data_IF_837659269828
#
_entry.id   IF_837659269828
#
_cell.length_a   1.000
_cell.length_b   1.000
_cell.length_c   1.000
_cell.angle_alpha   90.00
_cell.angle_beta   90.00
_cell.angle_gamma   90.00
#
_symmetry.space_group_name_H-M   'P 1'
#
loop_
_entity.id
_entity.type
_entity.pdbx_description
1 polymer ?
#
# COMPACT_ATOMS: atom_id res chain seq x y z
N UNK A 1 25.81 -46.50 -28.95
CA UNK A 1 24.16 -46.41 -28.42
C UNK A 1 24.11 -45.38 -27.33
N UNK A 2 23.43 -44.67 -27.08
CA UNK A 2 23.88 -43.28 -26.66
C UNK A 2 22.62 -43.02 -26.05
N UNK A 3 21.83 -42.77 -24.69
CA UNK A 3 20.92 -42.49 -23.89
C UNK A 3 20.40 -40.86 -23.60
N UNK A 4 19.03 -40.68 -23.82
CA UNK A 4 19.00 -39.40 -23.85
C UNK A 4 18.28 -39.45 -22.81
N UNK A 5 18.63 -38.52 -21.79
CA UNK A 5 17.74 -37.75 -21.12
C UNK A 5 16.18 -37.36 -21.35
N UNK A 6 15.28 -37.74 -20.31
CA UNK A 6 13.94 -36.97 -20.43
C UNK A 6 14.32 -35.58 -19.61
N UNK A 7 14.54 -34.41 -20.38
CA UNK A 7 14.04 -33.06 -19.50
C UNK A 7 12.23 -33.23 -19.16
N UNK A 8 12.26 -32.84 -17.87
CA UNK A 8 11.10 -32.63 -17.08
C UNK A 8 10.48 -31.18 -17.68
N UNK A 9 9.63 -31.06 -18.88
CA UNK A 9 9.48 -29.48 -18.44
C UNK A 9 7.81 -29.46 -18.21
N UNK A 10 7.84 -28.47 -17.07
CA UNK A 10 7.00 -28.20 -16.70
C UNK A 10 5.50 -26.85 -16.90
N UNK A 11 4.76 -27.60 -17.02
CA UNK A 11 3.24 -26.58 -17.79
C UNK A 11 3.25 -25.95 -17.71
N UNK A 12 3.77 -24.95 -18.54
CA UNK A 12 3.11 -23.19 -18.24
C UNK A 12 1.80 -22.67 -18.02
N UNK A 13 1.14 -23.19 -16.89
CA UNK A 13 -0.28 -23.08 -17.08
C UNK A 13 -0.77 -21.06 -16.80
N UNK A 14 -0.85 -21.19 -18.04
CA UNK A 14 -2.05 -19.62 -18.30
C UNK A 14 -3.30 -19.30 -17.17
N UNK A 15 -3.14 -18.78 -16.58
CA UNK A 15 -3.99 -18.91 -15.36
C UNK A 15 -4.42 -17.38 -15.92
N UNK A 16 -5.12 -17.11 -16.30
CA UNK A 16 -5.59 -15.92 -16.43
C UNK A 16 -6.63 -15.31 -15.52
N UNK A 17 -6.53 -14.96 -14.44
CA UNK A 17 -6.73 -14.42 -13.28
C UNK A 17 -7.14 -13.05 -14.09
N UNK A 18 -8.45 -12.62 -14.34
CA UNK A 18 -9.02 -11.02 -14.82
C UNK A 18 -8.84 -10.61 -13.45
N UNK A 19 -7.61 -9.54 -13.80
CA UNK A 19 -8.01 -8.28 -12.46
C UNK A 19 -8.74 -7.35 -13.00
N UNK A 20 -9.63 -6.72 -12.30
CA UNK A 20 -10.62 -5.49 -12.89
C UNK A 20 -9.59 -5.01 -13.20
N UNK A 21 -9.86 -4.31 -14.51
CA UNK A 21 -8.76 -2.91 -14.88
C UNK A 21 -10.11 -2.08 -14.73
N UNK A 22 -9.80 -1.16 -13.49
CA UNK A 22 -10.41 -0.07 -13.11
C UNK A 22 -9.79 1.67 -13.91
N UNK A 23 -10.13 1.48 -15.33
CA UNK A 23 -9.71 2.99 -15.58
C UNK A 23 -10.15 3.99 -14.95
N UNK A 24 -8.92 4.75 -14.50
CA UNK A 24 -9.09 5.70 -13.59
C UNK A 24 -8.72 6.80 -14.45
N UNK A 25 -9.29 8.01 -14.08
CA UNK A 25 -9.04 9.18 -15.06
C UNK A 25 -7.79 10.07 -14.53
N UNK A 26 -6.81 10.10 -15.76
CA UNK A 26 -5.66 10.63 -15.36
C UNK A 26 -5.98 12.09 -15.09
N UNK A 27 -5.48 12.48 -13.63
CA UNK A 27 -5.25 13.62 -13.03
C UNK A 27 -4.40 13.55 -11.56
N UNK A 28 -3.50 12.93 -11.69
CA UNK A 28 -1.98 12.74 -10.98
C UNK A 28 -2.38 11.87 -9.83
N UNK A 29 -2.03 10.57 -10.71
CA UNK A 29 -2.56 8.95 -10.00
C UNK A 29 -1.24 8.32 -8.90
N UNK A 30 -1.48 8.81 -7.52
CA UNK A 30 -0.80 7.92 -6.98
C UNK A 30 -1.75 6.63 -6.98
N UNK A 31 -1.15 5.54 -7.39
CA UNK A 31 -1.99 4.51 -7.57
C UNK A 31 -2.37 3.76 -6.16
N UNK A 32 -3.71 4.57 -5.84
CA UNK A 32 -3.84 3.64 -4.17
C UNK A 32 -4.42 1.64 -5.02
N UNK A 33 -3.99 0.68 -4.62
CA UNK A 33 -4.98 -0.47 -5.04
C UNK A 33 -5.40 -1.03 -3.48
N UNK A 34 -6.82 -0.70 -4.41
CA UNK A 34 -7.77 -0.96 -3.10
C UNK A 34 -8.04 -2.41 -3.01
N UNK A 35 -7.83 -3.42 -1.85
CA UNK A 35 -8.08 -4.77 -1.99
C UNK A 35 -8.92 -5.30 -0.92
N UNK A 36 -10.06 -5.04 -0.99
CA UNK A 36 -11.18 -5.56 0.23
C UNK A 36 -11.30 -7.32 0.23
N UNK A 37 -10.34 -7.53 1.06
CA UNK A 37 -11.53 -9.19 1.35
C UNK A 37 -12.33 -8.55 2.50
N UNK A 38 -14.14 -9.88 2.05
CA UNK A 38 -15.04 -9.05 2.99
C UNK A 38 -15.59 -8.46 4.20
N UNK A 39 -13.82 -8.61 5.18
CA UNK A 39 -14.34 -8.05 6.57
C UNK A 39 -13.41 -7.14 6.95
N UNK A 40 -11.76 -7.31 5.81
CA UNK A 40 -10.98 -6.12 6.22
C UNK A 40 -10.70 -5.76 5.13
N UNK A 41 -10.90 -3.75 5.02
CA UNK A 41 -10.93 -3.12 4.11
C UNK A 41 -9.11 -2.15 3.92
N UNK A 42 -8.27 -2.86 3.19
CA UNK A 42 -6.52 -2.38 3.05
C UNK A 42 -6.62 -1.82 1.76
N UNK A 43 -5.72 -0.50 2.24
CA UNK A 43 -5.65 0.16 0.82
C UNK A 43 -3.85 0.53 0.74
N UNK A 44 -3.27 0.11 -0.30
CA UNK A 44 -1.90 0.58 -0.41
C UNK A 44 -1.95 1.57 -1.35
N UNK A 45 -1.13 2.63 -0.89
CA UNK A 45 -0.49 3.59 -1.77
C UNK A 45 0.73 4.56 -1.62
N UNK A 46 1.24 4.74 -3.17
CA UNK A 46 2.87 5.40 -2.91
C UNK A 46 2.19 6.89 -2.80
N UNK A 47 3.34 7.47 -1.91
CA UNK A 47 2.34 8.86 -1.74
C UNK A 47 3.67 10.13 -2.19
N UNK A 48 4.42 9.37 -2.21
CA UNK A 48 5.81 10.27 -2.93
C UNK A 48 5.97 11.18 -2.17
N UNK A 49 6.37 11.38 -0.83
CA UNK A 49 6.20 12.54 -0.11
C UNK A 49 5.00 12.57 0.97
N UNK A 50 4.84 11.95 2.26
CA UNK A 50 4.37 12.13 2.96
C UNK A 50 4.26 13.86 3.80
N UNK A 51 5.06 14.54 3.85
CA UNK A 51 4.86 15.97 4.46
C UNK A 51 4.44 16.56 3.01
N UNK A 52 4.73 16.81 2.05
CA UNK A 52 3.56 17.61 0.42
C UNK A 52 2.12 16.86 0.24
N UNK A 53 1.98 15.88 0.74
CA UNK A 53 0.37 15.21 0.37
C UNK A 53 -0.08 14.80 1.70
N UNK A 54 0.17 15.25 3.20
CA UNK A 54 -0.42 14.74 4.04
C UNK A 54 -1.93 15.08 4.35
N UNK A 55 -2.07 16.15 3.66
CA UNK A 55 -3.49 16.80 3.73
C UNK A 55 -4.10 15.71 2.70
N UNK A 56 -4.14 14.81 2.03
CA UNK A 56 -4.57 13.80 0.41
C UNK A 56 -4.91 12.94 1.54
N UNK A 57 -3.45 12.31 1.94
CA UNK A 57 -3.57 10.92 3.50
C UNK A 57 -4.69 11.57 4.71
N UNK A 58 -4.94 12.45 5.16
CA UNK A 58 -5.91 12.51 6.14
C UNK A 58 -7.23 12.74 5.31
N UNK A 59 -7.59 12.81 4.70
CA UNK A 59 -8.65 13.07 3.64
C UNK A 59 -9.24 11.39 3.54
N UNK A 60 -8.39 11.17 2.99
CA UNK A 60 -8.48 9.78 2.89
C UNK A 60 -9.02 9.07 4.07
N UNK A 61 -8.10 8.77 4.90
CA UNK A 61 -8.56 8.04 6.42
C UNK A 61 -9.85 8.59 6.59
N UNK A 62 -10.44 9.85 6.86
CA UNK A 62 -11.45 10.16 7.16
C UNK A 62 -12.48 9.96 6.50
N UNK A 63 -12.61 10.24 5.18
CA UNK A 63 -13.59 9.35 4.28
C UNK A 63 -13.90 8.10 3.81
N UNK A 64 -13.15 7.23 3.97
CA UNK A 64 -12.63 5.59 3.06
C UNK A 64 -12.90 5.46 4.18
N UNK A 65 -12.94 5.71 5.89
CA UNK A 65 -12.32 5.04 6.77
C UNK A 65 -11.64 3.36 6.66
N UNK A 66 -10.09 3.28 5.59
CA UNK A 66 -9.76 2.17 6.05
C UNK A 66 -9.09 1.35 7.54
N UNK A 67 -9.33 -0.07 7.31
CA UNK A 67 -8.65 -0.74 8.73
C UNK A 67 -6.76 -0.40 8.50
N UNK A 68 -6.52 -0.72 7.14
CA UNK A 68 -5.15 -0.61 7.31
C UNK A 68 -4.60 0.28 6.33
N UNK A 69 -3.88 1.37 5.73
CA UNK A 69 -3.41 2.24 4.89
C UNK A 69 -1.95 2.30 5.05
N UNK A 70 -1.40 1.36 3.66
CA UNK A 70 -0.03 1.37 3.60
C UNK A 70 0.62 2.69 2.85
N UNK A 71 1.22 3.08 2.85
CA UNK A 71 2.11 4.13 2.36
C UNK A 71 3.59 4.03 2.12
N UNK A 72 4.36 4.34 0.71
CA UNK A 72 5.56 3.85 -0.02
C UNK A 72 5.97 5.17 -0.20
N UNK A 73 7.66 5.16 -0.20
CA UNK A 73 8.34 6.67 -0.87
C UNK A 73 7.64 7.60 0.14
N UNK A 74 7.48 7.53 1.51
CA UNK A 74 7.28 9.45 2.31
C UNK A 74 8.30 10.27 2.56
N UNK A 75 9.31 9.74 1.94
CA UNK A 75 10.27 10.59 1.83
C UNK A 75 10.56 11.08 3.32
N UNK A 76 10.23 10.57 4.34
CA UNK A 76 10.81 11.32 5.66
C UNK A 76 12.32 10.33 6.22
N UNK A 77 13.17 11.39 6.92
CA UNK A 77 14.00 10.77 7.76
C UNK A 77 13.40 10.32 8.73
N UNK A 78 14.45 9.32 9.21
CA UNK A 78 14.05 8.11 10.44
C UNK A 78 14.19 9.49 11.65
N UNK A 79 15.06 10.60 11.42
CA UNK A 79 15.02 11.36 13.05
C UNK A 79 13.81 12.33 12.70
N UNK A 80 12.69 12.18 12.04
CA UNK A 80 11.48 13.15 11.74
C UNK A 80 10.79 12.57 12.90
N UNK A 81 10.04 13.69 13.56
CA UNK A 81 9.05 13.52 14.16
C UNK A 81 7.48 12.86 14.13
N UNK A 82 7.42 11.78 14.21
CA UNK A 82 5.56 11.38 13.51
C UNK A 82 4.53 12.37 14.05
N UNK A 83 4.49 13.28 14.82
CA UNK A 83 3.64 13.72 15.28
C UNK A 83 2.88 14.56 14.68
N UNK A 84 3.78 15.38 13.66
CA UNK A 84 2.53 16.37 12.58
C UNK A 84 1.76 15.49 11.67
N UNK A 85 2.02 14.01 11.45
CA UNK A 85 1.20 13.47 11.05
C UNK A 85 0.29 12.28 11.61
N UNK A 86 -0.15 12.60 12.62
CA UNK A 86 -1.14 12.05 13.26
C UNK A 86 -2.62 12.62 12.71
N UNK A 87 -3.55 11.51 12.66
CA UNK A 87 -4.98 11.29 12.48
C UNK A 87 -5.35 10.87 13.63
N UNK A 88 -6.37 11.53 14.04
CA UNK A 88 -7.49 11.19 15.15
C UNK A 88 -8.22 9.45 14.82
N UNK A 89 -8.50 8.39 15.62
CA UNK A 89 -8.84 6.90 15.42
C UNK A 89 -7.48 6.63 14.67
N UNK A 90 -6.57 7.06 14.24
CA UNK A 90 -5.57 6.21 13.63
C UNK A 90 -4.26 5.81 14.61
N UNK A 91 -3.57 4.74 14.57
CA UNK A 91 -2.18 4.87 15.13
C UNK A 91 -1.41 4.61 13.76
N UNK A 92 -0.27 6.00 13.83
CA UNK A 92 0.78 5.58 12.97
C UNK A 92 1.87 4.83 13.31
N UNK A 93 2.16 3.61 12.45
CA UNK A 93 3.58 2.87 12.73
C UNK A 93 4.08 3.02 11.71
N UNK A 94 4.95 4.11 12.15
CA UNK A 94 6.37 4.68 11.27
C UNK A 94 7.65 3.58 10.95
N UNK A 95 8.10 3.32 9.48
CA UNK A 95 9.22 2.82 9.25
C UNK A 95 9.89 4.07 8.14
N UNK A 96 10.23 5.26 8.54
CA UNK A 96 10.85 6.31 7.91
C UNK A 96 12.19 5.83 7.34
N UNK A 97 12.40 5.80 5.79
CA UNK A 97 13.53 6.06 5.33
C UNK A 97 13.46 7.55 4.10
N UNK A 98 14.68 7.92 4.47
CA UNK A 98 15.08 8.52 3.72
C UNK A 98 14.46 8.96 1.68
N UNK A 99 14.43 7.73 1.20
CA UNK A 99 13.91 7.67 0.12
C UNK A 99 13.23 6.66 -0.23
N UNK A 100 12.60 5.72 0.66
CA UNK A 100 12.14 4.50 0.45
C UNK A 100 11.12 4.18 1.40
N UNK A 101 10.93 5.20 2.53
CA UNK A 101 10.14 5.37 3.55
C UNK A 101 9.12 4.56 3.43
N UNK A 102 8.56 3.65 4.44
CA UNK A 102 7.22 3.02 4.49
C UNK A 102 6.46 3.94 6.00
N UNK A 103 5.00 3.72 5.74
CA UNK A 103 4.29 3.63 7.26
C UNK A 103 2.99 3.41 6.87
N UNK A 104 2.97 2.75 8.24
CA UNK A 104 1.20 2.10 8.30
C UNK A 104 0.15 2.63 8.59
N UNK A 105 -0.77 2.96 8.43
CA UNK A 105 -2.07 3.99 9.53
C UNK A 105 -2.90 2.41 9.69
N UNK A 106 -3.08 2.36 10.79
CA UNK A 106 -3.90 1.57 11.75
C UNK A 106 -5.01 1.82 12.46
N UNK A 107 -6.36 1.38 11.99
CA UNK A 107 -7.04 1.65 12.96
C UNK A 107 -7.78 1.94 14.51
N UNK A 108 -7.84 2.75 15.43
CA UNK A 108 -7.04 2.61 16.97
C UNK A 108 -8.39 1.09 16.85
N UNK A 109 -9.46 0.85 16.73
CA UNK A 109 -10.84 0.43 16.75
C UNK A 109 -9.94 -1.40 17.06
N UNK A 110 -8.63 -1.33 15.89
CA UNK A 110 -7.82 -2.63 15.77
C UNK A 110 -6.99 -2.86 16.59
N UNK A 111 -6.79 -1.84 17.64
CA UNK A 111 -5.53 -1.74 18.35
C UNK A 111 -6.11 -2.38 19.89
N UNK A 112 -5.27 -3.49 20.29
CA UNK A 112 -5.68 -4.13 21.51
C UNK A 112 -5.42 -3.05 22.53
#
# INVERSE_FOLDING_TARGET
MTTPNPASESPSGKGTRNVPRSDWPSGSDSKCLDTSLNFFFMNFCNIRGLRSNFQSVEHHLTFTKPHLLFLTETQLSEAANSSPFSVPSYFLCPQFLSKAGCCVYVLNLLSC
#
